data_IF_001952687844
#
_entry.id   IF_001952687844
#
_cell.length_a   1.000
_cell.length_b   1.000
_cell.length_c   1.000
_cell.angle_alpha   90.00
_cell.angle_beta   90.00
_cell.angle_gamma   90.00
#
_symmetry.space_group_name_H-M   'P 1'
#
loop_
_entity.id
_entity.type
_entity.pdbx_description
1 polymer ?
#
# COMPACT_ATOMS: atom_id res chain seq x y z
N UNK A 1 21.61 -17.50 -17.33
CA UNK A 1 20.30 -17.00 -15.96
C UNK A 1 20.62 -15.45 -15.38
N UNK A 2 19.93 -14.45 -15.84
CA UNK A 2 19.70 -13.10 -15.49
C UNK A 2 20.14 -12.92 -13.95
N UNK A 3 20.92 -12.56 -13.42
CA UNK A 3 20.86 -11.91 -12.02
C UNK A 3 19.70 -11.36 -11.85
N UNK A 4 19.32 -11.65 -11.04
CA UNK A 4 17.96 -10.97 -10.07
C UNK A 4 18.11 -9.60 -9.50
N UNK A 5 19.56 -9.72 -9.45
CA UNK A 5 19.45 -8.16 -8.63
C UNK A 5 19.68 -6.82 -9.64
N UNK A 6 18.97 -7.24 -11.19
CA UNK A 6 18.68 -6.03 -11.79
C UNK A 6 17.44 -5.66 -11.70
N UNK A 7 16.86 -6.42 -10.83
CA UNK A 7 15.03 -6.12 -11.14
C UNK A 7 14.43 -5.23 -9.70
N UNK A 8 14.11 -4.23 -10.15
CA UNK A 8 13.45 -3.44 -9.11
C UNK A 8 12.84 -3.92 -8.02
N UNK A 9 12.91 -3.81 -6.79
CA UNK A 9 12.56 -4.36 -6.07
C UNK A 9 11.25 -4.62 -5.56
N UNK A 10 10.15 -3.95 -6.39
CA UNK A 10 8.80 -4.52 -6.18
C UNK A 10 8.70 -5.80 -7.35
N UNK A 11 9.33 -5.96 -8.73
CA UNK A 11 9.11 -6.41 -9.19
C UNK A 11 9.43 -8.19 -8.79
N UNK A 12 11.16 -8.34 -7.94
CA UNK A 12 11.47 -8.98 -7.13
C UNK A 12 10.70 -9.55 -5.84
N UNK A 13 9.63 -8.76 -5.23
CA UNK A 13 8.46 -9.24 -4.23
C UNK A 13 7.99 -9.64 -4.75
N UNK A 14 7.46 -9.39 -6.24
CA UNK A 14 6.02 -10.12 -6.60
C UNK A 14 6.57 -11.28 -7.36
N UNK A 15 7.72 -11.57 -8.09
CA UNK A 15 8.24 -13.00 -8.24
C UNK A 15 8.48 -13.72 -7.07
N UNK A 16 9.08 -13.67 -5.60
CA UNK A 16 9.09 -14.57 -4.75
C UNK A 16 8.22 -14.56 -4.40
N UNK A 17 6.95 -13.92 -4.13
CA UNK A 17 5.48 -14.17 -3.50
C UNK A 17 4.65 -15.25 -4.62
N UNK A 18 4.87 -14.65 -5.77
CA UNK A 18 4.45 -16.32 -6.72
C UNK A 18 5.38 -17.74 -7.04
N UNK A 19 6.32 -16.95 -6.67
CA UNK A 19 7.33 -18.33 -6.32
C UNK A 19 7.29 -19.35 -5.49
N UNK A 20 7.13 -18.75 -4.08
CA UNK A 20 6.46 -18.75 -3.33
C UNK A 20 5.21 -20.02 -3.05
N UNK A 21 4.24 -19.39 -3.33
CA UNK A 21 2.64 -19.98 -3.54
C UNK A 21 2.71 -20.98 -4.36
N UNK A 22 3.74 -20.82 -5.51
CA UNK A 22 4.15 -21.95 -6.55
C UNK A 22 4.65 -23.32 -5.70
N UNK A 23 5.54 -23.13 -4.77
CA UNK A 23 6.42 -23.91 -4.29
C UNK A 23 5.88 -24.77 -3.16
N UNK A 24 4.60 -24.05 -2.14
CA UNK A 24 3.95 -24.38 -1.40
C UNK A 24 2.78 -25.79 -1.75
N UNK A 25 2.77 -25.36 -3.08
CA UNK A 25 1.85 -26.22 -4.16
C UNK A 25 2.43 -27.82 -4.81
N UNK A 26 3.31 -27.26 -5.01
CA UNK A 26 4.12 -28.32 -5.71
C UNK A 26 4.95 -29.33 -4.88
N UNK A 27 5.19 -28.99 -3.14
CA UNK A 27 5.78 -29.76 -2.12
C UNK A 27 4.36 -30.62 -1.15
N UNK A 28 3.81 -31.78 -1.60
CA UNK A 28 2.77 -32.19 -0.95
C UNK A 28 3.34 -33.21 -0.18
N UNK A 29 4.05 -33.01 1.28
CA UNK A 29 4.79 -33.69 2.44
C UNK A 29 3.57 -35.50 2.47
N UNK A 30 2.90 -35.03 2.20
CA UNK A 30 1.80 -36.05 2.86
C UNK A 30 1.70 -37.11 1.57
N UNK A 31 2.11 -37.05 -0.26
CA UNK A 31 1.90 -37.95 -0.78
C UNK A 31 2.80 -39.07 -0.87
N UNK A 32 2.30 -39.73 0.41
CA UNK A 32 3.58 -41.26 0.36
C UNK A 32 3.32 -42.09 -0.51
N UNK A 33 2.00 -42.29 -1.46
CA UNK A 33 1.61 -43.51 -2.65
C UNK A 33 2.07 -43.82 -3.58
N UNK A 34 2.33 -42.46 -4.28
CA UNK A 34 2.79 -42.87 -5.77
C UNK A 34 3.87 -41.73 -6.58
N UNK A 35 5.14 -41.70 -5.37
CA UNK A 35 6.19 -40.70 -5.39
C UNK A 35 6.99 -40.78 -6.91
N UNK A 36 6.91 -41.67 -7.62
CA UNK A 36 7.05 -41.92 -9.10
C UNK A 36 6.86 -41.42 -10.28
N UNK A 37 5.56 -41.23 -10.38
CA UNK A 37 5.03 -40.83 -11.18
C UNK A 37 4.17 -39.09 -11.67
N UNK A 38 5.12 -38.38 -10.74
CA UNK A 38 4.60 -36.82 -10.26
C UNK A 38 5.81 -36.20 -10.64
N UNK A 39 5.96 -35.60 -11.70
CA UNK A 39 7.20 -34.49 -11.77
C UNK A 39 7.38 -33.29 -10.61
N UNK A 40 8.50 -33.52 -10.13
CA UNK A 40 8.97 -32.90 -8.82
C UNK A 40 8.84 -31.15 -9.31
N UNK A 41 8.32 -30.40 -8.82
CA UNK A 41 8.18 -28.86 -9.04
C UNK A 41 7.22 -28.74 -10.05
N UNK A 42 6.70 -29.52 -10.07
CA UNK A 42 5.28 -29.14 -10.79
C UNK A 42 3.70 -29.12 -10.27
N UNK A 43 2.78 -27.92 -11.02
CA UNK A 43 1.50 -28.67 -10.46
C UNK A 43 0.56 -29.28 -11.40
N UNK A 44 -0.08 -29.33 -10.69
CA UNK A 44 -1.48 -30.67 -12.45
C UNK A 44 -2.11 -29.54 -12.69
N UNK A 45 -2.15 -29.52 -14.08
CA UNK A 45 -3.02 -28.08 -14.62
C UNK A 45 -4.15 -28.23 -14.55
N UNK A 46 -4.84 -28.84 -13.30
CA UNK A 46 -6.35 -28.90 -13.06
C UNK A 46 -6.62 -27.81 -12.19
N UNK A 47 -5.12 -28.09 -11.16
CA UNK A 47 -4.96 -27.15 -9.69
C UNK A 47 -4.59 -25.83 -10.11
N UNK A 48 -3.97 -24.87 -11.10
CA UNK A 48 -3.62 -23.88 -12.20
C UNK A 48 -4.80 -23.12 -11.49
N UNK A 49 -5.97 -23.09 -11.58
CA UNK A 49 -7.03 -21.71 -11.20
C UNK A 49 -6.82 -21.65 -9.55
N UNK A 50 -6.95 -22.91 -9.20
CA UNK A 50 -7.03 -22.87 -7.50
C UNK A 50 -5.59 -22.17 -7.00
N UNK A 51 -4.29 -22.52 -7.74
CA UNK A 51 -3.40 -22.02 -7.15
C UNK A 51 -2.88 -20.60 -8.01
N UNK A 52 -3.41 -19.91 -8.72
CA UNK A 52 -3.98 -18.81 -9.19
C UNK A 52 -4.60 -17.87 -8.24
N UNK A 53 -5.40 -18.20 -7.76
CA UNK A 53 -6.77 -17.36 -7.09
C UNK A 53 -6.14 -17.32 -5.35
N UNK A 54 -4.86 -18.42 -5.33
CA UNK A 54 -4.06 -17.51 -3.99
C UNK A 54 -3.08 -16.26 -4.18
N UNK A 55 -3.30 -16.07 -5.39
CA UNK A 55 -2.26 -15.06 -5.66
C UNK A 55 -3.13 -14.06 -5.87
N UNK A 56 -4.62 -13.78 -5.61
CA UNK A 56 -5.68 -12.78 -5.90
C UNK A 56 -6.01 -12.67 -7.40
N UNK A 57 -5.88 -13.57 -8.03
CA UNK A 57 -6.20 -13.75 -9.61
C UNK A 57 -7.58 -14.06 -9.72
N UNK A 58 -8.94 -13.41 -10.02
CA UNK A 58 -10.00 -14.11 -10.30
C UNK A 58 -10.23 -14.52 -11.66
N UNK A 59 -10.62 -15.75 -11.58
CA UNK A 59 -11.21 -16.86 -12.99
C UNK A 59 -12.70 -16.90 -12.93
N UNK A 60 -13.65 -16.09 -13.81
CA UNK A 60 -15.34 -16.69 -14.06
C UNK A 60 -14.91 -18.02 -14.50
N UNK A 61 -16.02 -18.75 -14.33
CA UNK A 61 -16.37 -19.94 -14.69
C UNK A 61 -16.19 -20.29 -16.55
N UNK A 62 -16.09 -19.46 -17.20
CA UNK A 62 -16.08 -19.76 -18.44
C UNK A 62 -14.08 -19.69 -18.91
N UNK A 63 -13.70 -18.64 -18.42
CA UNK A 63 -12.10 -18.75 -18.33
C UNK A 63 -11.71 -19.25 -17.93
N UNK A 64 -11.74 -20.69 -16.87
CA UNK A 64 -11.74 -21.45 -16.26
C UNK A 64 -11.54 -22.62 -16.74
N UNK A 65 -13.37 -23.07 -17.33
CA UNK A 65 -13.42 -23.94 -18.89
C UNK A 65 -12.52 -23.63 -20.00
N UNK A 66 -11.98 -22.89 -20.44
CA UNK A 66 -11.29 -22.35 -21.43
C UNK A 66 -10.21 -22.82 -21.27
N UNK A 67 -9.27 -22.63 -20.23
CA UNK A 67 -8.25 -23.04 -19.71
C UNK A 67 -8.09 -24.25 -19.82
N UNK A 68 -8.97 -25.12 -18.88
CA UNK A 68 -8.70 -26.53 -18.68
C UNK A 68 -9.15 -27.46 -20.27
N UNK A 69 -9.69 -26.97 -21.36
CA UNK A 69 -9.95 -27.18 -23.02
C UNK A 69 -8.42 -26.83 -23.45
N UNK A 70 -8.14 -25.59 -23.38
CA UNK A 70 -6.66 -25.57 -23.76
C UNK A 70 -5.24 -26.36 -23.50
N UNK A 71 -5.65 -27.04 -21.92
CA UNK A 71 -4.28 -27.79 -21.31
C UNK A 71 -5.01 -29.12 -22.22
N UNK A 72 -5.91 -29.60 -21.71
CA UNK A 72 -6.27 -30.79 -22.54
C UNK A 72 -5.64 -30.79 -24.30
N UNK A 73 -6.46 -29.79 -25.53
CA UNK A 73 -5.91 -29.42 -26.71
C UNK A 73 -4.12 -29.75 -26.74
N UNK A 74 -3.49 -29.45 -25.71
CA UNK A 74 -1.85 -29.05 -25.68
C UNK A 74 -1.21 -30.48 -25.04
N UNK A 75 -2.52 -30.96 -24.78
CA UNK A 75 -1.71 -32.73 -23.65
C UNK A 75 -1.33 -32.21 -22.67
N UNK A 76 -1.69 -30.94 -22.28
CA UNK A 76 -0.71 -30.28 -20.98
C UNK A 76 -1.13 -31.00 -19.79
N UNK A 77 -0.44 -32.01 -18.75
CA UNK A 77 -1.32 -32.51 -17.73
C UNK A 77 -0.52 -31.78 -16.38
N UNK A 78 0.71 -31.89 -16.42
CA UNK A 78 1.32 -30.34 -15.76
C UNK A 78 2.35 -29.14 -16.27
N UNK A 79 2.15 -28.26 -14.78
CA UNK A 79 2.69 -26.74 -15.75
C UNK A 79 3.66 -26.55 -14.05
N UNK A 80 4.95 -26.27 -15.20
CA UNK A 80 6.18 -25.82 -14.30
C UNK A 80 6.17 -24.59 -14.01
N UNK A 81 7.32 -23.70 -13.10
CA UNK A 81 7.40 -22.60 -12.42
C UNK A 81 6.81 -21.65 -13.87
N UNK A 82 7.84 -21.48 -15.04
CA UNK A 82 7.68 -20.73 -16.30
C UNK A 82 6.34 -20.66 -16.85
N UNK A 83 5.92 -21.50 -16.96
CA UNK A 83 4.72 -21.54 -17.67
C UNK A 83 3.82 -20.85 -16.89
N UNK A 84 3.74 -21.43 -15.43
CA UNK A 84 3.18 -20.77 -14.37
C UNK A 84 3.06 -19.17 -14.39
N UNK A 85 4.06 -18.66 -14.28
CA UNK A 85 4.28 -17.30 -14.78
C UNK A 85 3.73 -16.91 -15.83
N UNK A 86 4.01 -17.04 -17.15
CA UNK A 86 3.41 -16.91 -18.18
C UNK A 86 2.33 -16.90 -18.22
N UNK A 87 1.20 -17.98 -17.46
CA UNK A 87 -0.10 -17.82 -17.33
C UNK A 87 -0.76 -16.62 -16.50
N UNK A 88 0.09 -16.53 -16.07
CA UNK A 88 -0.33 -15.41 -14.87
C UNK A 88 -0.04 -13.99 -14.97
N UNK A 89 1.31 -13.70 -15.62
CA UNK A 89 1.53 -12.57 -16.48
C UNK A 89 0.15 -12.31 -17.80
N UNK A 90 -0.34 -13.11 -18.57
CA UNK A 90 -1.20 -13.26 -19.20
C UNK A 90 -2.43 -12.99 -19.05
N UNK A 91 -2.45 -13.28 -17.79
CA UNK A 91 -3.82 -12.57 -16.89
C UNK A 91 -4.23 -11.62 -16.68
N UNK A 92 -2.91 -10.99 -16.04
CA UNK A 92 -2.81 -9.69 -15.83
C UNK A 92 -2.83 -8.63 -16.75
N UNK A 93 -2.18 -9.08 -18.18
CA UNK A 93 -2.27 -8.43 -19.13
C UNK A 93 -3.59 -8.35 -19.44
N UNK A 94 -4.56 -9.35 -19.87
CA UNK A 94 -5.68 -9.50 -20.13
C UNK A 94 -6.83 -8.87 -19.64
N UNK A 95 -6.63 -9.00 -18.15
CA UNK A 95 -7.58 -8.07 -17.16
C UNK A 95 -7.58 -6.87 -17.05
N UNK A 96 -6.46 -6.03 -18.13
CA UNK A 96 -6.19 -4.71 -18.19
C UNK A 96 -6.64 -4.21 -16.62
N UNK A 97 -6.01 -4.56 -15.70
CA UNK A 97 -5.74 -3.90 -14.23
C UNK A 97 -4.85 -2.97 -14.34
N UNK A 98 -6.48 -1.86 -14.51
CA UNK A 98 -6.24 -0.38 -14.06
C UNK A 98 -6.95 -0.89 -12.47
N UNK A 99 -6.01 -1.06 -11.60
CA UNK A 99 -6.34 -0.81 -10.34
C UNK A 99 -7.12 1.05 -10.12
N UNK A 100 -8.19 0.71 -10.21
CA UNK A 100 -9.01 1.81 -9.59
C UNK A 100 -8.71 1.95 -8.12
N UNK A 101 -7.09 1.97 -7.93
CA UNK A 101 -6.48 1.78 -6.60
C UNK A 101 -7.08 3.02 -6.00
N UNK A 102 -8.19 3.41 -5.14
CA UNK A 102 -7.83 4.74 -5.05
C UNK A 102 -6.82 5.49 -4.51
N UNK A 103 -6.27 6.77 -5.03
CA UNK A 103 -4.80 7.37 -4.72
C UNK A 103 -4.80 6.80 -2.93
N UNK A 104 -3.54 6.38 -2.61
CA UNK A 104 -3.38 6.32 -1.47
C UNK A 104 -3.54 7.72 -0.46
N UNK A 105 -4.56 7.26 0.07
CA UNK A 105 -4.75 8.53 1.37
C UNK A 105 -3.77 8.73 2.14
N UNK A 106 -3.08 9.82 2.26
CA UNK A 106 -2.25 9.90 3.13
C UNK A 106 -2.92 10.84 4.57
N UNK A 107 -2.25 10.21 5.52
CA UNK A 107 -3.08 10.82 6.87
C UNK A 107 -3.33 12.32 6.38
N UNK A 108 -2.34 13.11 5.56
CA UNK A 108 -2.75 14.39 5.85
C UNK A 108 -3.45 14.78 5.21
N UNK A 109 -3.80 13.67 3.42
CA UNK A 109 -5.25 14.34 2.82
C UNK A 109 -6.56 14.03 3.56
N UNK A 110 -6.48 13.54 4.49
CA UNK A 110 -7.70 13.14 5.31
C UNK A 110 -7.80 14.22 6.79
N UNK A 111 -6.66 14.72 7.39
CA UNK A 111 -6.43 15.78 8.59
C UNK A 111 -6.25 16.88 7.91
N UNK A 112 -5.83 17.57 6.85
CA UNK A 112 -5.75 18.68 6.26
C UNK A 112 -7.52 19.31 6.42
N UNK A 113 -8.05 18.81 5.51
CA UNK A 113 -9.30 19.31 5.47
C UNK A 113 -10.21 19.55 6.87
N UNK A 114 -10.07 18.50 7.85
CA UNK A 114 -10.49 18.68 9.16
C UNK A 114 -10.02 20.02 9.70
N UNK A 115 -8.65 20.28 9.68
CA UNK A 115 -8.07 21.05 9.87
C UNK A 115 -8.19 22.29 9.35
N UNK A 116 -8.20 22.77 8.29
CA UNK A 116 -8.88 23.95 7.53
C UNK A 116 -10.51 24.40 8.10
N UNK A 117 -11.28 23.41 8.11
CA UNK A 117 -12.64 23.29 8.91
C UNK A 117 -12.60 23.29 10.12
N UNK A 118 -11.58 23.16 10.53
CA UNK A 118 -11.76 23.71 12.01
C UNK A 118 -11.04 25.59 12.38
N UNK A 119 -10.33 25.91 11.26
CA UNK A 119 -9.72 27.07 11.16
C UNK A 119 -10.73 28.04 10.88
N UNK A 120 -11.73 27.59 10.01
CA UNK A 120 -13.00 28.35 9.30
C UNK A 120 -14.05 28.76 10.91
N UNK A 121 -13.88 27.56 11.96
CA UNK A 121 -14.73 27.69 12.95
C UNK A 121 -14.45 28.65 13.99
N UNK A 122 -12.57 28.73 14.30
CA UNK A 122 -11.84 29.46 15.02
C UNK A 122 -12.09 30.66 14.71
N UNK A 123 -11.53 31.09 13.30
CA UNK A 123 -11.73 32.45 12.73
C UNK A 123 -13.23 33.01 12.00
N UNK A 124 -14.39 32.67 13.27
CA UNK A 124 -15.94 32.93 12.80
C UNK A 124 -16.61 34.61 12.11
N UNK A 125 -15.12 35.27 12.43
CA UNK A 125 -15.27 36.05 12.13
C UNK A 125 -14.81 36.88 10.29
N UNK A 126 -14.64 35.54 9.89
CA UNK A 126 -13.71 35.58 8.43
C UNK A 126 -12.28 36.14 8.08
N UNK A 127 -11.65 37.10 9.20
CA UNK A 127 -10.43 37.77 9.08
C UNK A 127 -9.55 36.82 8.47
N UNK A 128 -9.50 35.77 8.17
CA UNK A 128 -7.87 35.46 7.86
C UNK A 128 -6.99 35.45 9.07
N UNK A 129 -7.68 35.57 9.78
CA UNK A 129 -6.40 35.95 11.09
C UNK A 129 -7.00 35.46 12.42
N UNK A 130 -6.37 34.18 12.76
CA UNK A 130 -6.12 33.49 14.42
C UNK A 130 -4.64 34.41 15.02
N UNK A 131 -4.98 34.89 16.63
CA UNK A 131 -4.76 35.40 17.55
C UNK A 131 -4.00 34.29 18.52
N UNK A 132 -2.59 34.41 18.67
CA UNK A 132 -2.54 33.62 19.58
C UNK A 132 -3.03 33.05 20.97
N UNK A 133 -4.13 34.02 21.23
CA UNK A 133 -4.84 34.29 22.65
C UNK A 133 -6.03 33.33 21.83
N UNK A 134 -6.68 33.09 20.60
CA UNK A 134 -7.36 32.06 20.28
C UNK A 134 -6.71 31.00 20.22
N UNK A 135 -5.40 30.57 19.99
CA UNK A 135 -5.23 29.35 19.81
C UNK A 135 -5.13 28.80 21.17
N UNK A 136 -4.46 29.32 22.38
CA UNK A 136 -4.16 29.51 23.28
C UNK A 136 -5.77 28.90 24.11
N UNK A 137 -6.64 29.72 23.46
CA UNK A 137 -7.81 29.40 24.08
C UNK A 137 -8.57 28.17 23.43
N UNK A 138 -8.51 27.85 22.43
CA UNK A 138 -8.63 26.52 21.36
C UNK A 138 -7.88 25.45 21.91
N UNK A 139 -6.95 25.54 22.18
CA UNK A 139 -5.83 24.65 22.81
C UNK A 139 -6.02 24.23 24.49
N UNK A 140 -6.60 25.10 25.43
CA UNK A 140 -7.12 25.21 26.21
C UNK A 140 -8.41 24.31 26.90
N UNK A 141 -9.14 24.40 25.80
CA UNK A 141 -10.04 23.47 25.99
C UNK A 141 -10.47 21.66 26.12
N UNK A 142 -8.44 21.49 25.85
CA UNK A 142 -8.36 20.49 25.27
C UNK A 142 -6.99 20.03 26.81
N UNK A 143 -6.81 20.80 27.38
CA UNK A 143 -5.61 20.55 28.40
C UNK A 143 -6.09 21.13 30.19
N UNK A 144 -7.51 21.63 30.13
CA UNK A 144 -7.72 21.93 31.42
C UNK A 144 -7.56 23.51 31.74
N UNK A 145 -7.21 24.14 30.70
CA UNK A 145 -6.36 25.82 30.78
C UNK A 145 -4.73 26.02 31.02
N UNK A 146 -4.45 24.38 30.56
CA UNK A 146 -2.91 24.72 31.17
C UNK A 146 -1.81 25.10 30.23
N UNK A 147 -2.17 25.43 29.59
CA UNK A 147 -1.03 26.08 27.93
C UNK A 147 -0.35 27.49 28.80
N UNK A 148 0.50 27.36 28.72
CA UNK A 148 1.53 28.82 29.14
C UNK A 148 1.91 29.03 27.65
N UNK A 149 2.26 30.60 28.07
CA UNK A 149 2.63 31.12 26.58
C UNK A 149 4.07 30.40 26.11
N UNK A 150 4.80 29.89 26.86
CA UNK A 150 6.13 29.15 26.72
C UNK A 150 5.72 28.17 25.49
N UNK A 151 4.75 27.27 26.01
CA UNK A 151 4.07 25.92 25.60
C UNK A 151 3.53 26.63 23.73
N UNK A 152 2.92 27.32 23.53
CA UNK A 152 2.71 27.74 22.54
C UNK A 152 4.10 28.47 21.83
N UNK A 153 5.11 29.19 22.10
CA UNK A 153 5.92 29.94 21.47
C UNK A 153 7.10 28.62 21.35
N UNK A 154 7.12 27.38 21.75
CA UNK A 154 7.56 26.31 21.58
C UNK A 154 6.90 25.26 20.40
N UNK A 155 5.67 25.29 20.51
CA UNK A 155 4.67 24.88 19.48
C UNK A 155 5.34 25.09 17.86
N UNK A 156 4.88 26.33 17.75
CA UNK A 156 5.58 27.26 16.72
C UNK A 156 6.88 26.98 15.95
N UNK A 157 7.97 27.44 17.42
CA UNK A 157 8.98 26.64 16.95
C UNK A 157 9.10 25.65 16.33
N UNK A 158 8.93 24.68 16.64
CA UNK A 158 9.22 23.23 16.37
C UNK A 158 8.03 23.07 15.00
N UNK A 159 7.23 23.70 14.59
CA UNK A 159 6.36 23.82 13.51
C UNK A 159 7.06 24.51 11.95
N UNK A 160 8.28 24.98 12.72
CA UNK A 160 9.08 26.17 11.98
C UNK A 160 8.13 26.89 11.57
N UNK A 161 6.94 27.56 12.12
CA UNK A 161 6.11 28.88 11.87
C UNK A 161 6.92 30.01 12.81
N UNK A 162 6.74 31.18 11.64
CA UNK A 162 7.46 32.42 12.19
C UNK A 162 6.32 32.89 13.84
N UNK A 163 6.79 33.12 14.97
CA UNK A 163 6.11 33.93 16.00
C UNK A 163 5.65 34.87 15.30
N UNK A 164 4.46 35.35 14.60
CA UNK A 164 3.45 36.55 14.75
C UNK A 164 2.70 36.79 15.55
N UNK A 165 1.64 37.84 15.18
CA UNK A 165 0.77 38.24 16.10
C UNK A 165 -0.66 37.85 15.02
N UNK A 166 -1.01 36.80 14.36
CA UNK A 166 -1.52 36.79 13.84
C UNK A 166 -1.32 35.36 12.77
N UNK A 167 -1.43 34.01 12.85
CA UNK A 167 -1.49 33.10 11.95
C UNK A 167 -2.83 32.67 10.67
N UNK A 168 -1.97 32.03 9.79
CA UNK A 168 -3.10 32.52 8.76
C UNK A 168 -3.38 30.68 8.79
N UNK A 169 -4.43 30.46 7.66
CA UNK A 169 -5.07 28.73 7.59
C UNK A 169 -4.08 28.17 7.33
N UNK A 170 -2.78 28.22 6.45
CA UNK A 170 -1.99 27.51 6.14
C UNK A 170 -0.68 27.21 7.19
N UNK A 171 -0.76 28.23 8.03
CA UNK A 171 0.51 28.19 9.09
C UNK A 171 -0.57 27.18 10.03
N UNK A 172 -1.68 27.27 10.55
CA UNK A 172 -2.54 26.93 11.27
C UNK A 172 -2.43 25.33 11.37
N UNK A 173 -2.91 24.80 9.57
CA UNK A 173 -3.00 23.46 9.60
C UNK A 173 -1.12 22.64 9.80
N UNK A 174 -0.08 23.86 9.11
CA UNK A 174 0.84 23.23 9.63
C UNK A 174 1.34 23.09 10.76
N UNK A 175 0.81 23.39 12.16
CA UNK A 175 1.60 23.57 13.26
C UNK A 175 0.46 21.85 13.57
N UNK A 176 -0.33 21.85 13.33
CA UNK A 176 -1.81 20.44 13.76
C UNK A 176 -1.70 19.25 12.94
N UNK A 177 -0.91 19.28 11.62
CA UNK A 177 -1.02 18.53 10.76
C UNK A 177 0.13 17.35 11.47
N UNK A 178 -0.17 16.24 11.56
CA UNK A 178 0.95 15.43 12.08
C UNK A 178 2.68 15.60 11.43
N UNK A 179 3.66 15.50 11.70
CA UNK A 179 5.12 15.33 11.07
C UNK A 179 5.02 13.97 10.58
N UNK A 180 4.80 13.86 9.39
CA UNK A 180 4.93 12.63 8.39
C UNK A 180 6.52 12.39 8.82
N UNK A 181 6.45 11.48 9.21
CA UNK A 181 7.47 10.85 9.85
C UNK A 181 7.73 9.88 7.97
N UNK A 182 7.11 9.97 7.00
CA UNK A 182 7.17 9.45 5.94
C UNK A 182 8.27 9.10 5.37
N UNK A 183 9.80 8.93 6.34
CA UNK A 183 11.08 8.53 6.05
C UNK A 183 11.17 7.05 5.89
N UNK A 184 10.04 5.89 6.67
CA UNK A 184 10.36 4.24 6.17
C UNK A 184 9.36 4.34 4.94
N UNK A 185 8.40 5.55 4.18
CA UNK A 185 8.13 4.80 3.33
C UNK A 185 8.75 5.67 2.23
N UNK A 186 9.70 6.53 2.29
CA UNK A 186 10.53 7.22 1.01
C UNK A 186 11.70 5.86 0.76
N UNK A 187 11.83 5.75 -0.54
CA UNK A 187 13.14 4.87 -1.13
C UNK A 187 14.37 5.80 -0.76
N UNK A 188 14.81 6.55 0.03
CA UNK A 188 16.00 7.08 0.08
C UNK A 188 16.51 6.52 1.35
N UNK A 189 16.97 5.18 1.41
CA UNK A 189 17.97 4.94 2.14
C UNK A 189 19.15 5.41 1.91
N UNK A 190 19.72 6.24 2.79
CA UNK A 190 21.03 6.79 3.08
C UNK A 190 22.35 6.64 2.09
N UNK A 191 22.58 7.34 1.15
CA UNK A 191 23.66 7.00 1.02
C UNK A 191 25.18 7.46 1.59
N UNK A 192 25.50 6.48 2.16
CA UNK A 192 26.95 6.00 2.37
C UNK A 192 27.92 5.34 2.04
#
# INVERSE_FOLDING_TARGET
>A
MASTNKLDPLTRQIVNEITDIFALNCIKPWQLKNADDEPIGTIRAQEFVGVARQLGCVFTASESRALSRQFRKHGLNYINVDQFLQLIDNKIKHDHFTAKCEPFTTPNDIIRPKLEQLYDVLDYQKQNKLTLADIKHFLGCINDGELSNKDIEELLKTSKVKLKRNLTKEEFVQIFCPVEDTSYLSLKVLHR
#
